data_IF_942668132191
#
_entry.id   IF_942668132191
#
_cell.length_a   1.000
_cell.length_b   1.000
_cell.length_c   1.000
_cell.angle_alpha   90.00
_cell.angle_beta   90.00
_cell.angle_gamma   90.00
#
_symmetry.space_group_name_H-M   'P 1'
#
loop_
_entity.id
_entity.type
_entity.pdbx_description
1 polymer ?
#
# COMPACT_ATOMS: atom_id res chain seq x y z
N UNK A 1 -4.05 -30.30 -0.46
CA UNK A 1 -3.30 -29.63 0.71
C UNK A 1 -1.84 -29.27 -0.29
N UNK A 2 -1.52 -28.45 -1.12
CA UNK A 2 0.05 -28.52 -2.06
C UNK A 2 0.78 -27.48 -1.35
N UNK A 3 1.48 -27.99 -0.53
CA UNK A 3 3.26 -27.16 -0.20
C UNK A 3 3.43 -26.45 -1.16
N UNK A 4 3.47 -25.15 -1.65
CA UNK A 4 3.81 -24.50 -2.55
C UNK A 4 5.82 -24.62 -2.25
N UNK A 5 6.58 -25.00 -1.78
CA UNK A 5 8.15 -25.16 -1.66
C UNK A 5 8.68 -23.46 -2.51
N UNK A 6 8.23 -22.44 -1.78
CA UNK A 6 8.82 -21.31 -2.92
C UNK A 6 10.09 -21.01 -2.47
N UNK A 7 11.21 -21.11 -3.99
CA UNK A 7 12.49 -21.00 -3.90
C UNK A 7 12.56 -19.83 -2.56
N UNK A 8 13.71 -19.40 -2.43
CA UNK A 8 13.74 -17.81 -1.36
C UNK A 8 13.99 -16.86 -2.50
N UNK A 9 14.91 -16.95 -3.61
CA UNK A 9 14.36 -16.23 -4.98
C UNK A 9 13.51 -15.81 -5.38
N UNK A 10 12.18 -16.73 -5.28
CA UNK A 10 10.83 -16.00 -5.74
C UNK A 10 10.31 -15.42 -4.78
N UNK A 11 10.17 -15.74 -3.59
CA UNK A 11 9.92 -15.45 -2.00
C UNK A 11 10.51 -14.01 -2.41
N UNK A 12 11.84 -13.61 -2.55
CA UNK A 12 13.06 -11.94 -2.49
C UNK A 12 11.94 -11.15 -4.24
N UNK A 13 12.16 -11.98 -4.69
CA UNK A 13 11.27 -10.79 -5.66
C UNK A 13 10.09 -10.69 -5.84
N UNK A 14 8.96 -11.58 -5.26
CA UNK A 14 7.60 -11.05 -4.53
C UNK A 14 7.52 -10.21 -3.64
N UNK A 15 8.59 -10.44 -2.51
CA UNK A 15 8.90 -9.35 -1.73
C UNK A 15 9.30 -7.49 -1.93
N UNK A 16 9.65 -7.76 -3.02
CA UNK A 16 10.55 -6.33 -3.69
C UNK A 16 9.18 -5.81 -4.46
N UNK A 17 9.00 -6.69 -5.02
CA UNK A 17 7.41 -6.46 -6.02
C UNK A 17 6.16 -6.01 -5.11
N UNK A 18 5.91 -6.48 -3.99
CA UNK A 18 4.73 -6.36 -3.54
C UNK A 18 4.84 -5.31 -2.78
N UNK A 19 6.38 -5.22 -1.61
CA UNK A 19 6.98 -4.14 -1.02
C UNK A 19 7.15 -2.70 -2.35
N UNK A 20 7.68 -3.19 -3.45
CA UNK A 20 7.38 -1.61 -4.12
C UNK A 20 6.24 -1.17 -4.87
N UNK A 21 5.36 -2.29 -5.01
CA UNK A 21 4.15 -1.73 -5.65
C UNK A 21 3.22 -1.32 -4.04
N UNK A 22 2.81 -1.43 -2.78
CA UNK A 22 2.59 -1.43 -1.88
C UNK A 22 3.02 0.30 -1.65
N UNK A 23 4.20 0.61 -1.41
CA UNK A 23 4.91 1.93 -1.32
C UNK A 23 4.68 3.14 -2.32
N UNK A 24 4.63 2.16 -3.63
CA UNK A 24 4.02 3.32 -4.82
C UNK A 24 2.53 3.70 -4.49
N UNK A 25 1.58 2.73 -4.58
CA UNK A 25 -0.10 2.79 -3.90
C UNK A 25 0.01 4.09 -2.48
N UNK A 26 0.90 3.79 -1.36
CA UNK A 26 0.78 4.61 -0.77
C UNK A 26 1.23 5.58 -0.81
N UNK A 27 2.35 6.21 -1.19
CA UNK A 27 2.71 7.25 -2.02
C UNK A 27 2.01 8.13 -3.17
N UNK A 28 1.16 7.28 -4.00
CA UNK A 28 0.23 8.08 -4.35
C UNK A 28 -1.25 8.45 -3.78
N UNK A 29 -1.27 7.33 -3.16
CA UNK A 29 -2.39 7.94 -2.40
C UNK A 29 -2.39 8.95 -1.34
N UNK A 30 -0.69 9.17 -0.53
CA UNK A 30 -0.40 10.46 -0.29
C UNK A 30 -0.74 11.46 -0.98
N UNK A 31 -0.21 11.45 -2.29
CA UNK A 31 -0.14 12.72 -2.89
C UNK A 31 -1.98 13.18 -2.97
N UNK A 32 -2.68 11.89 -3.58
CA UNK A 32 -3.90 12.41 -3.55
C UNK A 32 -4.80 12.94 -2.59
N UNK A 33 -4.41 12.59 -1.12
CA UNK A 33 -4.64 13.04 0.16
C UNK A 33 -4.49 14.62 0.37
N UNK A 34 -3.03 15.06 -0.03
CA UNK A 34 -2.29 16.15 0.18
C UNK A 34 -3.15 17.05 -0.83
N UNK A 35 -3.46 16.78 -2.28
CA UNK A 35 -3.95 17.21 -3.20
C UNK A 35 -5.55 17.85 -2.79
N UNK A 36 -6.55 16.85 -2.53
CA UNK A 36 -7.59 16.66 -1.94
C UNK A 36 -7.84 17.83 -0.35
N UNK A 37 -6.65 17.76 0.14
CA UNK A 37 -6.55 18.47 1.16
C UNK A 37 -6.10 20.14 0.77
N UNK A 38 -5.57 20.46 -0.45
CA UNK A 38 -5.68 21.76 -1.07
C UNK A 38 -7.12 22.15 -1.66
N UNK A 39 -7.39 21.45 -1.88
CA UNK A 39 -8.68 21.36 -2.82
C UNK A 39 -9.61 22.08 -1.67
N UNK A 40 -9.85 21.95 -0.88
CA UNK A 40 -10.68 22.74 0.60
C UNK A 40 -10.68 23.71 0.25
N UNK A 41 -9.29 24.51 -0.04
CA UNK A 41 -8.97 25.44 -0.01
C UNK A 41 -9.61 26.61 -0.94
N UNK A 42 -9.90 26.03 -1.94
CA UNK A 42 -10.15 26.25 -3.87
C UNK A 42 -11.80 26.50 -3.57
N UNK A 43 -12.35 27.20 -4.25
CA UNK A 43 -13.80 27.26 -4.35
C UNK A 43 -14.42 26.19 -5.21
N UNK A 44 -13.87 24.65 -5.43
CA UNK A 44 -14.29 23.48 -5.95
C UNK A 44 -15.59 22.93 -5.08
N UNK A 45 -16.51 22.09 -5.67
CA UNK A 45 -17.85 21.41 -5.69
C UNK A 45 -16.99 20.24 -4.39
N UNK A 46 -17.80 20.71 -3.23
CA UNK A 46 -17.16 19.51 -2.10
C UNK A 46 -17.30 18.31 -1.88
N UNK A 47 -17.86 17.63 -2.99
CA UNK A 47 -18.15 16.30 -3.02
C UNK A 47 -17.19 15.85 -3.47
N UNK A 48 -16.27 16.30 -4.94
CA UNK A 48 -15.22 15.90 -5.19
C UNK A 48 -13.91 15.59 -4.32
N UNK A 49 -13.92 16.71 -3.19
CA UNK A 49 -12.32 16.74 -2.18
C UNK A 49 -12.72 15.41 -1.39
N UNK A 50 -14.00 15.37 -1.19
CA UNK A 50 -14.61 14.17 0.07
C UNK A 50 -14.53 12.88 -0.55
N UNK A 51 -15.06 12.98 -1.80
CA UNK A 51 -14.49 11.51 -2.36
C UNK A 51 -13.02 11.03 -2.79
N UNK A 52 -12.39 12.17 -3.11
CA UNK A 52 -10.72 11.64 -4.08
C UNK A 52 -9.77 11.52 -2.19
N UNK A 53 -10.19 12.40 -1.11
CA UNK A 53 -10.01 12.13 0.51
C UNK A 53 -10.11 10.68 0.92
N UNK A 54 -11.39 10.17 0.43
CA UNK A 54 -11.89 8.93 0.88
C UNK A 54 -10.65 7.44 0.78
N UNK A 55 -11.02 7.73 -0.83
CA UNK A 55 -10.24 7.18 -2.20
C UNK A 55 -8.46 7.25 -1.88
N UNK A 56 -8.49 8.19 -1.32
CA UNK A 56 -6.82 8.49 -0.89
C UNK A 56 -6.74 7.52 0.48
N UNK A 57 -7.03 7.65 1.35
CA UNK A 57 -7.37 6.90 2.50
C UNK A 57 -7.77 5.51 2.77
N UNK A 58 -8.38 5.00 1.58
CA UNK A 58 -8.46 3.53 1.16
C UNK A 58 -7.03 2.83 0.18
N UNK A 59 -6.65 4.16 -0.47
CA UNK A 59 -5.55 3.57 -0.79
C UNK A 59 -4.09 3.26 -0.27
N UNK A 60 -4.27 4.12 0.63
CA UNK A 60 -3.23 4.69 2.39
C UNK A 60 -3.65 2.93 3.28
N UNK A 61 -4.66 2.73 3.36
CA UNK A 61 -4.54 1.76 4.17
C UNK A 61 -4.43 0.40 3.51
N UNK A 62 -4.84 0.38 2.15
CA UNK A 62 -4.40 -0.81 1.23
C UNK A 62 -3.18 -1.02 1.10
N UNK A 63 -2.11 -0.13 0.86
CA UNK A 63 -0.96 -0.09 0.77
C UNK A 63 -0.26 -0.54 2.05
N UNK A 64 -0.71 0.10 3.16
CA UNK A 64 -0.32 -0.13 4.13
C UNK A 64 -0.29 -1.42 4.39
N UNK A 65 -1.76 -2.57 4.53
CA UNK A 65 -1.79 -3.78 4.89
C UNK A 65 -0.68 -4.84 3.86
N UNK A 66 -0.68 -4.19 3.11
CA UNK A 66 -0.17 -4.74 1.58
C UNK A 66 1.69 -5.11 1.88
N UNK A 67 2.27 -3.86 2.29
CA UNK A 67 3.34 -3.91 3.00
C UNK A 67 3.38 -4.08 4.33
N UNK A 68 2.71 -4.43 5.24
CA UNK A 68 2.90 -4.98 6.38
C UNK A 68 2.82 -6.45 6.60
N UNK A 69 1.95 -6.88 5.85
CA UNK A 69 1.84 -8.37 5.23
C UNK A 69 3.30 -8.65 4.94
N UNK A 70 3.85 -8.31 3.76
CA UNK A 70 5.05 -8.80 3.34
C UNK A 70 5.86 -8.86 4.25
N UNK A 71 5.87 -7.64 5.47
CA UNK A 71 7.31 -7.52 6.32
C UNK A 71 7.10 -8.87 7.33
N UNK A 72 5.67 -8.82 7.70
CA UNK A 72 4.94 -9.79 8.90
C UNK A 72 5.79 -11.28 7.86
N UNK A 73 5.47 -11.62 6.74
CA UNK A 73 5.47 -12.73 6.17
C UNK A 73 7.21 -13.16 6.31
N UNK A 74 7.91 -12.08 5.36
CA UNK A 74 9.67 -12.13 5.82
C UNK A 74 10.10 -12.21 6.94
N UNK A 75 9.60 -11.65 8.16
CA UNK A 75 9.97 -11.88 9.85
C UNK A 75 9.22 -13.31 10.11
N UNK A 76 8.03 -13.82 9.81
CA UNK A 76 7.86 -15.26 10.29
C UNK A 76 8.65 -16.05 9.57
N UNK A 77 9.31 -16.02 8.46
CA UNK A 77 10.16 -17.03 7.58
C UNK A 77 11.55 -16.68 8.07
N UNK A 78 12.01 -15.76 9.07
CA UNK A 78 13.42 -15.37 9.25
C UNK A 78 13.36 -15.93 10.90
N UNK A 79 12.48 -16.07 11.80
CA UNK A 79 12.21 -16.30 13.45
C UNK A 79 11.82 -17.75 13.00
N UNK A 80 11.63 -18.57 11.54
CA UNK A 80 11.84 -19.81 12.16
C UNK A 80 12.72 -20.72 11.70
N UNK A 81 14.21 -20.05 11.76
CA UNK A 81 15.53 -20.69 11.49
C UNK A 81 15.83 -20.15 12.82
#
# INVERSE_FOLDING_TARGET
MSGRKYTNQQLRRRYWIFGGLGTGILGFGLTCLIESGFLKHGEAESWQWITAGTLSLVLIMTGLNLMLESLACKLKLQNHL
#
